data_IF_018907905390
#
_entry.id   IF_018907905390
#
_cell.length_a   1.000
_cell.length_b   1.000
_cell.length_c   1.000
_cell.angle_alpha   90.00
_cell.angle_beta   90.00
_cell.angle_gamma   90.00
#
_symmetry.space_group_name_H-M   'P 1'
#
loop_
_entity.id
_entity.type
_entity.pdbx_description
1 polymer ?
#
# COMPACT_ATOMS: atom_id res chain seq x y z
N UNK A 1 -4.33 0.03 12.43
CA UNK A 1 -3.64 -0.03 10.42
C UNK A 1 -2.32 -0.67 10.63
N UNK A 2 -1.58 -0.22 11.48
CA UNK A 2 -0.17 -0.58 11.28
C UNK A 2 0.34 -2.34 11.35
N UNK A 3 -0.71 -2.32 12.60
CA UNK A 3 -0.17 -3.64 12.67
C UNK A 3 -0.60 -4.63 11.67
N UNK A 4 -2.12 -4.44 11.14
CA UNK A 4 -2.62 -5.34 9.82
C UNK A 4 -1.41 -5.12 8.90
N UNK A 5 -1.17 -3.94 8.27
CA UNK A 5 0.09 -3.63 7.06
C UNK A 5 1.32 -4.83 8.06
N UNK A 6 1.55 -4.69 8.78
CA UNK A 6 2.57 -5.56 8.91
C UNK A 6 2.66 -6.72 8.72
N UNK A 7 1.64 -7.36 9.27
CA UNK A 7 1.08 -8.67 9.03
C UNK A 7 0.60 -9.11 7.84
N UNK A 8 0.41 -8.21 6.92
CA UNK A 8 0.45 -8.40 5.36
C UNK A 8 1.75 -8.22 4.23
N UNK A 9 2.78 -7.05 4.88
CA UNK A 9 3.50 -6.43 4.30
C UNK A 9 4.25 -7.43 3.59
N UNK A 10 4.85 -8.65 3.86
CA UNK A 10 5.49 -9.52 3.17
C UNK A 10 5.01 -10.26 1.53
N UNK A 11 3.61 -9.90 1.54
CA UNK A 11 2.97 -9.88 -0.15
C UNK A 11 3.48 -9.09 -0.89
N UNK A 12 4.04 -7.96 -0.22
CA UNK A 12 4.70 -6.39 -1.06
C UNK A 12 6.21 -6.99 -1.52
N UNK A 13 6.30 -6.46 -2.76
CA UNK A 13 7.61 -5.89 -3.27
C UNK A 13 8.48 -5.24 -2.24
N UNK A 14 9.56 -5.10 -1.86
CA UNK A 14 10.54 -3.79 -1.36
C UNK A 14 10.36 -2.80 -1.38
N UNK A 15 10.18 -2.57 -2.70
CA UNK A 15 9.60 -1.17 -3.40
C UNK A 15 8.15 -0.24 -3.16
N UNK A 16 7.53 -1.16 -3.38
CA UNK A 16 5.71 -1.65 -3.52
C UNK A 16 5.41 -1.27 -1.61
N UNK A 17 6.40 -1.70 -0.54
CA UNK A 17 6.10 -1.37 0.76
C UNK A 17 6.67 -0.51 1.34
N UNK A 18 7.76 0.26 0.40
CA UNK A 18 8.60 1.46 0.82
C UNK A 18 7.51 2.60 0.16
N UNK A 19 6.81 2.57 -0.89
CA UNK A 19 6.59 3.32 -1.16
C UNK A 19 4.92 3.86 -0.37
N UNK A 20 4.78 2.25 -0.39
CA UNK A 20 3.46 2.49 1.00
C UNK A 20 3.58 3.27 2.30
N UNK A 21 4.41 2.54 2.39
CA UNK A 21 4.99 3.68 4.21
C UNK A 21 5.28 4.83 3.73
N UNK A 22 6.20 5.24 2.51
CA UNK A 22 6.20 6.54 2.48
C UNK A 22 5.07 7.48 1.83
N UNK A 23 4.06 7.09 1.58
CA UNK A 23 2.50 7.40 0.92
C UNK A 23 2.06 7.59 2.13
N UNK A 24 1.28 6.46 2.48
CA UNK A 24 0.47 6.69 3.87
C UNK A 24 0.81 6.83 5.10
N UNK A 25 2.17 6.77 5.49
CA UNK A 25 2.40 6.63 7.06
C UNK A 25 3.13 7.72 7.31
N UNK A 26 3.94 8.20 5.98
CA UNK A 26 4.66 9.57 6.23
C UNK A 26 4.51 10.30 5.79
N UNK A 27 3.22 10.64 5.00
CA UNK A 27 2.39 11.64 4.15
C UNK A 27 2.64 12.75 3.62
N UNK A 28 3.97 11.55 2.96
CA UNK A 28 4.99 12.09 2.00
C UNK A 28 4.33 12.42 0.83
N UNK A 29 4.70 13.68 -0.17
CA UNK A 29 4.33 13.99 -1.11
C UNK A 29 4.61 12.42 -2.50
N UNK A 30 4.06 12.12 -3.55
CA UNK A 30 4.88 11.55 -4.81
C UNK A 30 5.97 12.23 -5.15
N UNK A 31 6.23 13.56 -5.36
CA UNK A 31 7.41 13.93 -5.98
C UNK A 31 8.13 13.39 -5.19
N UNK A 32 7.95 14.03 -3.61
CA UNK A 32 9.42 13.89 -2.78
C UNK A 32 9.63 12.40 -3.05
N UNK A 33 8.84 11.15 -2.98
CA UNK A 33 8.51 10.01 -2.90
C UNK A 33 9.93 9.52 -4.25
N UNK A 34 9.55 10.31 -5.16
CA UNK A 34 9.56 9.98 -6.83
C UNK A 34 11.42 10.30 -6.46
N UNK A 35 11.55 11.43 -5.75
CA UNK A 35 13.15 11.90 -5.50
C UNK A 35 13.83 10.90 -4.85
N UNK A 36 13.31 10.43 -3.57
CA UNK A 36 13.89 9.40 -2.71
C UNK A 36 14.18 8.10 -3.41
N UNK A 37 13.39 7.44 -4.25
CA UNK A 37 13.53 6.07 -4.72
C UNK A 37 14.23 6.71 -6.08
N UNK A 38 14.54 7.52 -7.01
CA UNK A 38 14.96 8.37 -7.83
C UNK A 38 13.98 7.83 -9.22
N UNK A 39 12.70 7.55 -9.34
CA UNK A 39 12.24 7.53 -9.70
C UNK A 39 11.25 8.22 -10.13
N UNK A 40 9.99 8.06 -11.26
CA UNK A 40 8.79 9.20 -11.59
C UNK A 40 7.75 9.24 -10.79
N UNK A 41 7.43 10.34 -10.70
CA UNK A 41 6.01 9.98 -9.91
C UNK A 41 4.81 9.37 -10.37
N UNK A 42 4.66 9.16 -11.54
CA UNK A 42 4.07 8.16 -12.05
C UNK A 42 4.12 6.44 -11.80
N UNK A 43 5.42 6.42 -11.65
CA UNK A 43 5.93 5.17 -11.01
C UNK A 43 5.54 4.74 -9.50
N UNK A 44 5.80 6.17 -8.92
CA UNK A 44 4.73 5.73 -7.78
C UNK A 44 3.16 5.65 -7.06
N UNK A 45 2.96 6.40 -7.78
CA UNK A 45 1.56 6.71 -8.23
C UNK A 45 1.35 4.60 -8.20
N UNK A 46 1.97 4.22 -9.56
CA UNK A 46 2.03 3.12 -10.11
C UNK A 46 2.09 1.91 -8.60
N UNK A 47 3.37 1.84 -8.33
CA UNK A 47 3.39 0.97 -6.89
C UNK A 47 2.67 1.35 -6.05
N UNK A 48 2.10 2.62 -5.30
CA UNK A 48 1.30 2.71 -4.87
C UNK A 48 -0.06 2.03 -4.66
N UNK A 49 -0.88 1.86 -6.04
CA UNK A 49 -2.11 1.30 -6.33
C UNK A 49 -1.81 -0.30 -6.35
N UNK A 50 -0.61 -0.68 -6.83
CA UNK A 50 -0.72 -2.22 -6.55
C UNK A 50 -0.44 -2.52 -4.90
N UNK A 51 0.63 -1.64 -4.25
CA UNK A 51 0.60 -2.18 -2.81
C UNK A 51 -0.90 -2.22 -2.54
N UNK A 52 -1.55 -1.32 -2.53
CA UNK A 52 -2.77 -1.12 -1.97
C UNK A 52 -4.10 -2.00 -2.54
N UNK A 53 -3.63 -2.58 -3.49
CA UNK A 53 -4.54 -3.98 -4.55
C UNK A 53 -3.98 -5.50 -3.55
N UNK A 54 -2.83 -5.38 -3.47
CA UNK A 54 -2.43 -6.23 -2.95
C UNK A 54 -2.66 -6.87 -1.25
N UNK A 55 -2.37 -5.58 -0.90
CA UNK A 55 -2.83 -5.71 0.39
C UNK A 55 -4.67 -5.98 0.61
N UNK A 56 -5.31 -5.35 -0.06
CA UNK A 56 -6.48 -5.40 0.12
C UNK A 56 -6.73 -7.29 0.03
N UNK A 57 -6.49 -7.87 -1.21
CA UNK A 57 -6.39 -8.99 -1.40
C UNK A 57 -6.06 -9.71 0.05
N UNK A 58 -4.65 -9.83 0.39
CA UNK A 58 -4.04 -10.17 1.89
C UNK A 58 -5.34 -10.06 2.70
N UNK A 59 -5.40 -8.86 3.66
CA UNK A 59 -6.59 -8.74 4.28
C UNK A 59 -7.52 -9.20 3.87
N UNK A 60 -8.57 -9.30 2.82
CA UNK A 60 -9.45 -10.10 2.82
C UNK A 60 -9.41 -12.02 2.83
N UNK A 61 -8.33 -12.42 2.46
CA UNK A 61 -8.06 -13.38 3.02
C UNK A 61 -7.40 -14.21 3.85
N UNK A 62 -6.81 -13.19 4.86
CA UNK A 62 -6.28 -13.49 6.38
C UNK A 62 -7.02 -12.70 7.19
N UNK A 63 -7.54 -11.77 7.22
CA UNK A 63 -8.49 -10.85 8.24
C UNK A 63 -10.28 -10.63 7.48
N UNK A 64 -10.98 -12.03 7.40
CA UNK A 64 -12.06 -11.83 6.58
C UNK A 64 -12.90 -10.92 7.34
N UNK A 65 -12.80 -10.68 8.68
CA UNK A 65 -14.04 -10.22 9.48
C UNK A 65 -13.82 -8.78 9.53
N UNK A 66 -12.32 -8.42 8.72
CA UNK A 66 -12.53 -6.49 8.61
C UNK A 66 -12.79 -6.85 6.67
N UNK A 67 -13.52 -7.52 6.00
CA UNK A 67 -13.41 -7.29 4.85
C UNK A 67 -15.14 -6.73 4.07
N UNK A 68 -15.91 -6.29 5.61
CA UNK A 68 -17.15 -5.68 4.93
C UNK A 68 -16.80 -4.32 4.82
N UNK A 69 -15.74 -3.16 5.66
CA UNK A 69 -15.18 -1.75 5.39
C UNK A 69 -14.30 -2.37 4.21
N UNK A 70 -13.48 -3.37 3.64
CA UNK A 70 -12.91 -3.04 2.27
C UNK A 70 -13.85 -3.33 1.03
N UNK A 71 -14.75 -4.08 0.88
CA UNK A 71 -15.79 -4.56 0.20
C UNK A 71 -16.17 -3.10 -0.29
N UNK A 72 -17.13 -2.16 1.16
CA UNK A 72 -17.57 -1.17 0.66
C UNK A 72 -16.90 -0.03 -0.51
N UNK A 73 -15.76 0.02 -0.11
CA UNK A 73 -15.21 0.94 -0.94
C UNK A 73 -15.45 0.14 -2.41
N UNK A 74 -14.68 -0.60 -2.83
CA UNK A 74 -14.99 -1.25 -4.14
C UNK A 74 -16.39 -1.54 -4.59
N UNK A 75 -17.89 -0.79 -3.81
CA UNK A 75 -19.12 -1.42 -4.36
C UNK A 75 -19.14 0.02 -4.90
#
# INVERSE_FOLDING_TARGET
MRRLFDACADALSETQRLVFVLKEFEERDSAEVARILDTRESTVRNHLFQARRILREELSRRFPEYLPAVRRDGA
#
